data_IF_789521575496
#
_entry.id   IF_789521575496
#
_cell.length_a   1.000
_cell.length_b   1.000
_cell.length_c   1.000
_cell.angle_alpha   90.00
_cell.angle_beta   90.00
_cell.angle_gamma   90.00
#
_symmetry.space_group_name_H-M   'P 1'
#
loop_
_entity.id
_entity.type
_entity.pdbx_description
1 polymer ?
#
# COMPACT_ATOMS: atom_id res chain seq x y z
N UNK A 1 -17.95 -29.96 28.96
CA UNK A 1 -17.45 -28.58 28.80
C UNK A 1 -16.33 -28.61 27.63
N UNK A 2 -16.46 -28.10 26.45
CA UNK A 2 -15.85 -27.87 25.53
C UNK A 2 -14.73 -26.99 25.69
N UNK A 3 -13.71 -27.55 25.36
CA UNK A 3 -12.13 -26.15 25.30
C UNK A 3 -12.33 -25.37 24.47
N UNK A 4 -12.57 -24.27 24.56
CA UNK A 4 -12.40 -22.98 23.82
C UNK A 4 -11.10 -22.55 23.86
N UNK A 5 -10.37 -22.96 23.17
CA UNK A 5 -9.04 -22.23 23.06
C UNK A 5 -8.97 -20.95 22.24
N UNK A 6 -9.06 -20.28 23.15
CA UNK A 6 -8.39 -18.51 22.59
C UNK A 6 -7.37 -18.80 21.94
N UNK A 7 -7.26 -18.31 20.88
CA UNK A 7 -6.26 -18.34 19.47
C UNK A 7 -5.46 -16.89 19.84
N UNK A 8 -4.56 -16.69 21.40
CA UNK A 8 -4.12 -15.88 20.98
C UNK A 8 -2.56 -16.13 20.56
N UNK A 9 -2.64 -14.99 19.54
CA UNK A 9 -0.97 -15.37 18.49
C UNK A 9 -1.16 -15.44 17.50
N UNK A 10 -2.73 -15.72 16.83
CA UNK A 10 -2.61 -15.90 15.20
C UNK A 10 -2.73 -14.60 14.33
N UNK A 11 -1.53 -14.08 14.13
CA UNK A 11 -1.52 -12.69 12.63
C UNK A 11 -2.38 -13.70 11.70
N UNK A 12 -3.54 -12.47 11.71
CA UNK A 12 -4.29 -13.04 10.61
C UNK A 12 -3.76 -12.25 9.37
N UNK A 13 -2.63 -12.90 8.58
CA UNK A 13 -2.30 -11.67 7.09
C UNK A 13 -3.27 -11.19 6.68
N UNK A 14 -3.28 -9.57 7.11
CA UNK A 14 -4.33 -8.78 6.24
C UNK A 14 -4.53 -8.87 5.10
N UNK A 15 -3.58 -9.41 4.08
CA UNK A 15 -3.31 -9.45 2.47
C UNK A 15 -3.05 -10.65 2.41
N UNK A 16 -3.72 -11.47 1.97
CA UNK A 16 -4.12 -12.54 1.06
C UNK A 16 -4.07 -12.57 -0.29
N UNK A 17 -3.56 -12.84 -0.94
CA UNK A 17 -2.98 -12.62 -2.64
C UNK A 17 -3.78 -11.08 -2.90
N UNK A 18 -5.38 -11.36 -4.05
CA UNK A 18 -5.50 -10.59 -4.56
C UNK A 18 -5.70 -9.16 -3.94
N UNK A 19 -6.09 -9.19 -2.44
CA UNK A 19 -6.66 -7.91 -1.98
C UNK A 19 -5.40 -7.07 -1.81
N UNK A 20 -4.15 -7.81 -1.77
CA UNK A 20 -3.24 -6.85 -1.94
C UNK A 20 -2.41 -6.22 -3.31
N UNK A 21 -3.08 -6.55 -3.93
CA UNK A 21 -2.70 -6.06 -5.65
C UNK A 21 -3.64 -4.55 -5.72
N UNK A 22 -4.91 -5.04 -4.89
CA UNK A 22 -5.81 -3.90 -5.26
C UNK A 22 -5.34 -2.75 -4.43
N UNK A 23 -4.77 -2.90 -2.91
CA UNK A 23 -4.87 -2.34 -2.33
C UNK A 23 -3.25 -1.16 -2.81
N UNK A 24 -2.10 -2.01 -3.40
CA UNK A 24 -1.06 -1.52 -4.00
C UNK A 24 -1.12 -0.62 -5.13
N UNK A 25 -2.11 -0.77 -5.69
CA UNK A 25 -3.09 0.05 -6.87
C UNK A 25 -3.67 1.32 -6.33
N UNK A 26 -4.38 1.03 -5.24
CA UNK A 26 -5.07 1.86 -4.63
C UNK A 26 -3.95 2.92 -4.05
N UNK A 27 -2.93 2.49 -3.40
CA UNK A 27 -1.58 3.34 -2.86
C UNK A 27 -1.07 4.33 -3.98
N UNK A 28 -0.79 3.35 -5.15
CA UNK A 28 -0.26 3.93 -6.29
C UNK A 28 -0.75 5.32 -6.63
N UNK A 29 -2.59 5.48 -6.90
CA UNK A 29 -2.99 6.16 -7.30
C UNK A 29 -3.26 7.40 -6.19
N UNK A 30 -3.14 7.40 -5.03
CA UNK A 30 -3.14 8.02 -4.19
C UNK A 30 -1.96 8.62 -4.25
N UNK A 31 -0.70 7.98 -4.18
CA UNK A 31 0.72 8.94 -4.50
C UNK A 31 0.76 9.63 -5.41
N UNK A 32 0.34 9.33 -6.68
CA UNK A 32 0.44 10.13 -7.87
C UNK A 32 -0.43 11.53 -7.76
N UNK A 33 -1.95 11.49 -7.15
CA UNK A 33 -2.22 12.55 -6.57
C UNK A 33 -1.85 13.65 -5.84
N UNK A 34 -1.48 12.93 -4.76
CA UNK A 34 -0.71 13.62 -4.05
C UNK A 34 0.33 14.36 -4.52
N UNK A 35 1.08 13.98 -5.49
CA UNK A 35 2.68 14.38 -6.10
C UNK A 35 2.53 15.46 -6.95
N UNK A 36 1.16 15.17 -7.92
CA UNK A 36 0.33 16.16 -8.89
C UNK A 36 -0.25 17.72 -8.07
N UNK A 37 -0.44 17.05 -6.76
CA UNK A 37 -1.37 18.33 -5.83
C UNK A 37 -0.23 19.29 -5.17
N UNK A 38 0.64 18.44 -5.08
CA UNK A 38 1.55 19.24 -4.34
C UNK A 38 3.08 20.25 -4.55
N UNK A 39 2.95 19.54 -5.87
CA UNK A 39 4.45 19.59 -6.96
C UNK A 39 4.48 21.04 -6.66
N UNK A 40 3.77 22.02 -6.83
CA UNK A 40 4.57 23.64 -6.82
C UNK A 40 3.78 24.25 -5.40
N UNK A 41 3.40 23.44 -4.56
CA UNK A 41 3.24 24.20 -2.75
C UNK A 41 4.29 23.39 -1.92
N UNK A 42 5.01 22.36 -2.27
CA UNK A 42 6.23 21.76 -1.81
C UNK A 42 6.93 20.61 -2.77
N UNK A 43 7.86 21.18 -3.43
CA UNK A 43 8.31 20.45 -4.25
C UNK A 43 9.15 19.09 -4.01
N UNK A 44 9.76 19.25 -2.61
CA UNK A 44 10.31 18.05 -1.77
C UNK A 44 9.27 16.89 -1.76
N UNK A 45 8.24 17.44 -1.07
CA UNK A 45 6.87 15.87 -0.43
C UNK A 45 6.73 15.67 -1.89
N UNK A 46 6.32 16.67 -3.01
CA UNK A 46 5.43 15.76 -4.29
C UNK A 46 7.19 14.99 -4.55
N UNK A 47 8.33 15.38 -4.83
CA UNK A 47 9.40 14.19 -5.14
C UNK A 47 9.16 13.27 -4.52
N UNK A 48 9.05 13.16 -3.06
CA UNK A 48 9.01 12.39 -2.06
C UNK A 48 7.60 11.36 -2.77
N UNK A 49 6.54 11.54 -2.72
CA UNK A 49 5.19 11.17 -3.29
C UNK A 49 5.68 10.21 -4.68
N UNK A 50 6.25 10.73 -5.72
CA UNK A 50 6.70 10.11 -6.99
C UNK A 50 7.72 9.23 -6.43
N UNK A 51 8.34 9.33 -5.81
CA UNK A 51 9.32 8.17 -5.41
C UNK A 51 8.76 6.79 -4.96
N UNK A 52 7.35 7.36 -4.11
CA UNK A 52 6.53 6.19 -3.89
C UNK A 52 5.33 5.55 -4.63
N UNK A 53 5.39 6.22 -5.46
CA UNK A 53 4.72 6.11 -6.38
C UNK A 53 5.18 4.81 -7.77
N UNK A 54 6.49 5.26 -8.22
CA UNK A 54 7.54 4.82 -8.53
C UNK A 54 7.55 3.04 -7.77
N UNK A 55 8.40 2.96 -6.71
CA UNK A 55 8.16 1.80 -6.08
C UNK A 55 7.10 0.80 -5.88
N UNK A 56 5.86 1.57 -5.63
CA UNK A 56 4.52 0.88 -5.55
C UNK A 56 4.38 0.61 -6.81
N UNK A 57 4.44 0.99 -7.94
CA UNK A 57 4.46 0.59 -9.58
C UNK A 57 5.23 -0.78 -10.05
N UNK A 58 6.41 -0.69 -9.26
CA UNK A 58 7.94 -1.58 -9.47
C UNK A 58 6.92 -2.81 -8.74
N UNK A 59 6.66 -2.83 -7.46
CA UNK A 59 5.90 -3.81 -6.80
C UNK A 59 5.12 -4.65 -7.29
N UNK A 60 3.90 -3.80 -8.05
CA UNK A 60 2.76 -4.40 -8.76
C UNK A 60 3.29 -4.73 -9.96
N UNK A 61 4.32 -4.31 -10.66
CA UNK A 61 4.63 -5.12 -12.08
C UNK A 61 5.21 -6.29 -11.41
N UNK A 62 5.98 -6.88 -10.25
CA UNK A 62 6.57 -7.70 -9.69
C UNK A 62 5.62 -9.15 -9.21
N UNK A 63 4.10 -8.73 -9.23
CA UNK A 63 2.98 -9.24 -8.89
C UNK A 63 1.94 -9.47 -9.57
N UNK A 64 1.98 -8.89 -10.93
CA UNK A 64 1.33 -9.00 -11.90
C UNK A 64 2.22 -10.10 -12.99
#
# INVERSE_FOLDING_TARGET
MENQYCKVGSVTSILAGKQAITLLEYQYQCFMERASNIKYSNTKLGEFFELKAKKTKRRLEELG
#
